data_IF_003217797995
#
_entry.id   IF_003217797995
#
_cell.length_a   1.000
_cell.length_b   1.000
_cell.length_c   1.000
_cell.angle_alpha   90.00
_cell.angle_beta   90.00
_cell.angle_gamma   90.00
#
_symmetry.space_group_name_H-M   'P 1'
#
loop_
_entity.id
_entity.type
_entity.pdbx_description
1 polymer ?
#
# COMPACT_ATOMS: atom_id res chain seq x y z
N UNK A 1 -7.75 23.26 8.57
CA UNK A 1 -8.57 23.26 10.20
C UNK A 1 -7.89 22.12 10.65
N UNK A 2 -7.15 20.93 9.82
CA UNK A 2 -6.57 19.75 10.38
C UNK A 2 -5.28 20.45 10.82
N UNK A 3 -4.56 20.68 9.79
CA UNK A 3 -3.47 21.60 10.67
C UNK A 3 -3.18 21.96 11.52
N UNK A 4 -3.83 23.27 11.86
CA UNK A 4 -4.07 24.37 12.81
C UNK A 4 -4.52 23.21 14.27
N UNK A 5 -5.42 22.22 14.23
CA UNK A 5 -5.39 21.48 15.40
C UNK A 5 -4.57 20.39 15.63
N UNK A 6 -3.62 20.26 14.83
CA UNK A 6 -2.27 19.30 14.82
C UNK A 6 -1.34 20.15 15.61
N UNK A 7 -1.17 21.82 15.21
CA UNK A 7 -0.56 22.29 15.50
C UNK A 7 -0.74 22.72 16.99
N UNK A 8 -2.10 22.79 17.61
CA UNK A 8 -2.22 23.37 18.98
C UNK A 8 -1.85 22.39 20.21
N UNK A 9 -2.44 20.67 19.47
CA UNK A 9 -1.99 19.16 20.16
C UNK A 9 -0.20 19.48 20.12
N UNK A 10 0.10 19.15 19.60
CA UNK A 10 1.54 19.59 19.61
C UNK A 10 2.35 20.46 20.38
N UNK A 11 1.69 21.45 19.96
CA UNK A 11 2.44 22.67 21.14
C UNK A 11 3.88 22.50 21.94
N UNK A 12 3.01 21.41 22.82
CA UNK A 12 4.09 21.48 24.01
C UNK A 12 5.29 20.10 23.36
N UNK A 13 5.22 19.96 22.31
CA UNK A 13 5.97 18.76 21.67
C UNK A 13 7.26 19.74 21.05
N UNK A 14 6.58 20.94 20.37
CA UNK A 14 7.58 21.62 19.55
C UNK A 14 8.49 22.33 19.99
N UNK A 15 8.27 22.87 21.95
CA UNK A 15 9.40 23.18 22.75
C UNK A 15 10.52 22.25 23.06
N UNK A 16 9.78 21.11 23.32
CA UNK A 16 10.51 19.82 23.17
C UNK A 16 11.70 19.71 21.86
N UNK A 17 10.85 19.99 20.80
CA UNK A 17 11.93 19.95 19.49
C UNK A 17 12.84 20.41 18.83
N UNK A 18 12.62 21.96 19.19
CA UNK A 18 13.63 22.81 19.54
C UNK A 18 14.85 22.71 19.92
N UNK A 19 15.02 21.99 21.41
CA UNK A 19 15.72 21.75 22.23
C UNK A 19 16.50 20.49 21.61
N UNK A 20 16.38 19.64 20.60
CA UNK A 20 17.22 18.81 20.00
C UNK A 20 18.24 19.38 19.38
N UNK A 21 19.95 19.14 20.04
CA UNK A 21 20.39 19.18 18.90
C UNK A 21 20.67 19.20 17.53
N UNK A 22 21.29 19.40 16.63
CA UNK A 22 21.17 19.25 15.47
C UNK A 22 22.02 18.24 15.69
N UNK A 23 21.25 16.91 14.62
CA UNK A 23 22.21 15.81 14.59
C UNK A 23 23.64 16.06 14.23
N UNK A 24 24.11 14.50 14.26
CA UNK A 24 25.53 14.72 13.59
C UNK A 24 25.80 14.27 12.50
N UNK A 25 26.67 14.45 11.59
CA UNK A 25 26.65 14.64 10.20
C UNK A 25 26.55 13.13 9.80
N UNK A 26 27.18 11.88 10.57
CA UNK A 26 26.76 10.95 10.07
C UNK A 26 25.50 9.95 10.26
N UNK A 27 24.57 10.82 11.46
CA UNK A 27 23.03 10.31 11.62
C UNK A 27 22.27 11.22 10.66
N UNK A 28 22.67 12.24 9.77
CA UNK A 28 22.27 13.07 8.67
C UNK A 28 22.75 12.22 7.30
N UNK A 29 23.40 11.74 7.07
CA UNK A 29 24.28 10.88 5.79
C UNK A 29 23.03 9.55 6.10
N UNK A 30 22.78 8.88 7.16
CA UNK A 30 21.78 7.47 7.62
C UNK A 30 21.06 7.83 6.89
N UNK A 31 19.95 9.30 7.32
CA UNK A 31 19.05 9.37 7.60
C UNK A 31 18.48 10.09 5.41
N UNK A 32 19.43 10.52 4.89
CA UNK A 32 19.65 10.76 3.53
C UNK A 32 19.58 9.67 2.76
N UNK A 33 20.60 8.83 3.15
CA UNK A 33 20.48 7.44 2.55
C UNK A 33 19.21 6.79 2.55
N UNK A 34 18.75 6.41 3.39
CA UNK A 34 17.57 6.29 4.03
C UNK A 34 15.94 6.40 3.16
N UNK A 35 16.10 7.82 3.35
CA UNK A 35 15.06 8.62 2.87
C UNK A 35 15.34 8.47 0.76
N UNK A 36 16.30 8.61 0.59
CA UNK A 36 15.97 8.88 -0.56
C UNK A 36 16.33 7.02 -1.36
N UNK A 37 16.42 5.82 -0.76
CA UNK A 37 16.27 4.89 -1.07
C UNK A 37 14.29 4.23 -0.82
N UNK A 38 14.09 4.87 0.13
CA UNK A 38 12.66 5.34 0.50
C UNK A 38 11.38 5.52 -0.17
N UNK A 39 12.39 6.67 -1.01
CA UNK A 39 11.52 7.35 -2.52
C UNK A 39 11.71 6.68 -3.59
N UNK A 40 13.22 6.74 -4.12
CA UNK A 40 12.85 5.91 -5.41
C UNK A 40 12.81 4.19 -5.90
N UNK A 41 12.12 3.63 -4.34
CA UNK A 41 11.39 2.40 -4.22
C UNK A 41 9.90 3.05 -4.42
N UNK A 42 9.40 4.03 -3.38
CA UNK A 42 8.25 4.29 -3.34
C UNK A 42 7.67 4.98 -4.94
N UNK A 43 8.87 5.60 -5.99
CA UNK A 43 8.79 5.95 -7.60
C UNK A 43 8.34 5.00 -8.68
N UNK A 44 9.51 3.87 -8.49
CA UNK A 44 8.86 2.66 -9.48
C UNK A 44 7.87 2.23 -9.47
N UNK A 45 7.52 1.75 -7.93
CA UNK A 45 6.08 1.15 -7.39
C UNK A 45 4.88 2.05 -8.48
N UNK A 46 5.25 3.26 -7.99
CA UNK A 46 3.94 4.34 -8.29
C UNK A 46 4.34 4.51 -10.17
N UNK A 47 5.79 4.23 -10.84
CA UNK A 47 5.22 3.74 -12.51
C UNK A 47 5.34 2.78 -12.39
N UNK A 48 5.33 1.80 -11.64
CA UNK A 48 4.88 0.43 -12.62
C UNK A 48 3.35 0.43 -12.43
N UNK A 49 2.70 0.58 -11.57
CA UNK A 49 1.28 0.90 -11.10
C UNK A 49 0.67 1.80 -11.92
N UNK A 50 1.27 2.79 -12.74
CA UNK A 50 0.62 3.72 -13.95
C UNK A 50 0.82 3.53 -15.23
N UNK A 51 1.75 2.71 -15.33
CA UNK A 51 2.67 1.41 -16.49
C UNK A 51 1.41 0.72 -17.35
N UNK A 52 0.19 0.03 -16.71
CA UNK A 52 -0.70 -0.29 -17.32
C UNK A 52 -1.41 0.14 -17.96
N UNK A 53 -2.19 1.32 -17.18
CA UNK A 53 -2.68 2.25 -18.05
C UNK A 53 -2.42 3.37 -19.39
N UNK A 54 -0.90 3.55 -19.17
CA UNK A 54 -0.12 4.59 -20.46
C UNK A 54 0.39 3.31 -21.64
N UNK A 55 0.56 1.72 -21.15
CA UNK A 55 0.41 1.09 -22.09
C UNK A 55 -0.87 0.39 -23.09
N UNK A 56 -1.41 0.41 -22.18
CA UNK A 56 -3.22 0.47 -23.02
C UNK A 56 -3.74 1.73 -23.52
N UNK A 57 -3.16 3.09 -23.26
CA UNK A 57 -3.37 4.25 -24.11
C UNK A 57 -2.69 4.42 -25.11
N UNK A 58 -1.18 3.67 -25.14
CA UNK A 58 -0.92 3.43 -26.14
C UNK A 58 -1.12 2.56 -27.64
N UNK A 59 -1.40 1.47 -27.04
CA UNK A 59 -1.31 -0.07 -27.92
C UNK A 59 -3.24 0.08 -28.88
N UNK A 60 -4.29 0.50 -27.47
CA UNK A 60 -5.56 0.58 -28.04
C UNK A 60 -6.21 1.54 -28.62
N UNK A 61 -5.43 3.29 -28.13
CA UNK A 61 -5.91 4.58 -28.74
C UNK A 61 -7.43 5.09 -28.41
N UNK A 62 -8.11 4.18 -27.18
CA UNK A 62 -9.27 4.79 -27.15
C UNK A 62 -9.92 4.66 -25.89
N UNK A 63 -9.98 6.40 -26.01
CA UNK A 63 -10.85 6.69 -24.62
C UNK A 63 -11.31 6.24 -23.72
N UNK A 64 -12.70 4.95 -24.36
CA UNK A 64 -13.71 4.17 -23.93
C UNK A 64 -12.91 2.73 -22.93
N UNK A 65 -12.04 2.26 -23.75
CA UNK A 65 -11.54 1.21 -23.19
C UNK A 65 -10.25 1.78 -21.67
N UNK A 66 -9.68 3.49 -21.99
CA UNK A 66 -8.61 3.75 -20.78
C UNK A 66 -10.00 4.22 -19.72
N UNK A 67 -10.45 4.29 -19.87
CA UNK A 67 -11.58 5.01 -18.99
C UNK A 67 -12.30 3.58 -18.32
N UNK A 68 -12.83 2.02 -19.29
CA UNK A 68 -13.26 1.35 -18.33
C UNK A 68 -12.51 0.57 -17.31
N UNK A 69 -11.06 0.79 -18.02
CA UNK A 69 -10.00 -0.31 -17.38
C UNK A 69 -9.24 0.96 -15.79
N UNK A 70 -9.57 2.30 -16.22
CA UNK A 70 -9.54 3.10 -14.95
C UNK A 70 -10.82 2.51 -13.75
N UNK A 71 -12.32 2.42 -14.33
CA UNK A 71 -12.97 2.18 -13.53
C UNK A 71 -12.70 0.51 -12.78
N UNK A 72 -12.23 0.02 -13.73
CA UNK A 72 -11.90 -1.12 -12.67
C UNK A 72 -10.62 -1.37 -12.13
N UNK A 73 -10.29 -0.45 -11.64
CA UNK A 73 -8.76 -0.42 -10.83
C UNK A 73 -9.33 0.07 -9.39
N UNK A 74 -10.58 1.17 -9.57
CA UNK A 74 -11.23 1.80 -8.30
C UNK A 74 -11.10 1.06 -7.16
N UNK A 75 -11.67 0.33 -7.09
CA UNK A 75 -12.17 -0.27 -5.54
C UNK A 75 -11.41 -1.72 -5.38
N UNK A 76 -10.29 -2.44 -6.10
CA UNK A 76 -9.87 -3.17 -5.96
C UNK A 76 -8.36 -2.59 -4.85
N UNK A 77 -7.86 -1.39 -6.27
CA UNK A 77 -6.45 -0.60 -5.34
C UNK A 77 -7.52 0.36 -4.17
N UNK A 78 -8.16 0.89 -3.88
CA UNK A 78 -8.66 1.27 -2.52
C UNK A 78 -8.90 0.54 -1.32
N UNK A 79 -9.01 -0.60 -1.88
CA UNK A 79 -8.97 -1.60 -0.88
C UNK A 79 -8.01 -2.02 -0.51
N UNK A 80 -6.38 -1.50 -1.10
CA UNK A 80 -5.60 -1.97 -0.34
C UNK A 80 -5.04 -1.08 0.86
N UNK A 81 -6.18 -0.24 1.81
CA UNK A 81 -5.91 0.69 2.50
C UNK A 81 -6.79 -0.31 3.64
N UNK A 82 -6.69 -1.62 3.79
CA UNK A 82 -7.20 -2.64 4.88
C UNK A 82 -6.16 -3.45 4.99
N UNK A 83 -5.25 -3.68 4.49
CA UNK A 83 -3.78 -4.33 5.15
C UNK A 83 -2.84 -3.15 4.98
N UNK A 84 -2.84 -2.19 4.24
CA UNK A 84 -1.68 -0.73 5.04
C UNK A 84 -2.39 -0.45 6.54
N UNK A 85 -3.64 -0.80 6.71
CA UNK A 85 -3.75 -0.30 8.06
C UNK A 85 -3.78 -1.07 9.29
N UNK A 86 -3.89 -2.18 8.83
CA UNK A 86 -3.46 -3.38 9.70
C UNK A 86 -1.75 -3.48 10.11
N UNK A 87 -0.92 -3.24 9.30
CA UNK A 87 0.70 -3.30 8.87
C UNK A 87 0.64 -1.56 9.85
N UNK A 88 -0.06 -0.30 9.17
CA UNK A 88 0.51 0.75 9.93
C UNK A 88 0.17 0.46 11.77
N UNK A 89 -0.69 -0.20 11.95
CA UNK A 89 -0.34 -0.41 13.54
C UNK A 89 0.40 -1.58 14.37
N UNK A 90 1.01 -2.57 12.91
CA UNK A 90 1.67 -3.62 13.45
C UNK A 90 2.94 -3.20 13.33
N UNK A 91 3.34 -2.25 12.37
CA UNK A 91 4.58 -1.94 12.14
C UNK A 91 5.29 -1.34 13.64
N UNK A 92 5.51 -0.55 14.60
CA UNK A 92 5.78 -0.20 15.51
C UNK A 92 5.82 -1.92 16.53
N UNK A 93 5.45 -2.40 16.39
CA UNK A 93 5.65 -4.09 17.10
C UNK A 93 6.45 -4.71 16.63
N UNK A 94 6.81 -5.35 14.85
CA UNK A 94 8.09 -5.64 14.08
C UNK A 94 9.07 -4.57 14.88
N UNK A 95 9.20 -3.52 14.01
CA UNK A 95 10.48 -2.07 14.86
C UNK A 95 10.99 -2.67 16.22
N UNK A 96 10.29 -2.96 17.03
CA UNK A 96 10.51 -2.94 19.17
C UNK A 96 10.89 -4.21 18.82
N UNK A 97 10.48 -5.33 18.37
CA UNK A 97 10.88 -6.54 18.92
C UNK A 97 11.54 -7.41 18.09
N UNK A 98 12.95 -6.29 16.63
CA UNK A 98 13.38 -7.39 15.96
C UNK A 98 14.26 -7.58 15.73
N UNK A 99 14.77 -8.08 16.78
CA UNK A 99 15.96 -9.14 17.43
C UNK A 99 15.54 -10.62 17.83
N UNK A 100 14.32 -10.05 17.97
CA UNK A 100 13.55 -12.09 18.19
C UNK A 100 12.93 -12.27 16.88
N UNK A 101 13.88 -13.24 16.01
CA UNK A 101 13.39 -13.68 14.97
C UNK A 101 11.83 -14.86 14.94
N UNK A 102 11.75 -15.38 16.43
CA UNK A 102 11.17 -16.39 16.55
C UNK A 102 9.65 -15.55 16.77
N UNK A 103 9.13 -14.66 17.60
CA UNK A 103 8.22 -13.81 18.06
C UNK A 103 7.50 -13.03 16.11
N UNK A 104 8.73 -12.27 15.61
CA UNK A 104 8.17 -11.84 14.60
C UNK A 104 7.61 -12.73 13.84
N UNK A 105 8.32 -13.99 13.27
CA UNK A 105 8.19 -15.07 12.53
C UNK A 105 6.59 -15.36 12.83
N UNK A 106 6.18 -16.08 14.47
CA UNK A 106 4.72 -16.34 14.51
C UNK A 106 3.88 -15.20 14.76
N UNK A 107 3.97 -14.27 14.93
CA UNK A 107 3.16 -12.91 14.43
C UNK A 107 2.97 -12.52 13.66
N UNK A 108 3.82 -12.78 12.40
CA UNK A 108 3.47 -12.47 11.04
C UNK A 108 2.87 -13.50 10.70
N UNK A 109 2.88 -14.67 10.22
CA UNK A 109 1.83 -16.00 10.00
C UNK A 109 0.76 -15.65 10.75
N UNK A 110 0.27 -15.25 11.64
CA UNK A 110 -0.65 -15.52 11.96
C UNK A 110 -1.58 -14.23 11.84
N UNK A 111 -0.99 -13.24 11.32
CA UNK A 111 -1.32 -12.14 10.91
C UNK A 111 -1.75 -12.41 9.42
N UNK A 112 -0.81 -12.80 8.87
CA UNK A 112 -1.24 -13.02 7.59
C UNK A 112 -1.97 -14.08 7.07
N UNK A 113 -2.60 -15.03 8.13
CA UNK A 113 -3.34 -15.99 8.31
C UNK A 113 -4.80 -15.06 8.14
N UNK A 114 -4.79 -14.10 9.15
CA UNK A 114 -6.27 -13.45 9.27
C UNK A 114 -6.77 -12.53 8.32
N UNK A 115 -5.19 -12.06 7.46
CA UNK A 115 -5.58 -11.18 6.37
C UNK A 115 -5.88 -11.92 5.05
N UNK A 116 -5.23 -13.39 5.38
CA UNK A 116 -5.47 -14.03 3.98
C UNK A 116 -7.38 -14.43 4.08
N UNK A 117 -7.28 -14.67 4.85
CA UNK A 117 -9.19 -15.01 5.38
C UNK A 117 -10.34 -13.87 4.85
N UNK A 118 -9.45 -12.38 5.61
CA UNK A 118 -10.22 -11.85 5.05
C UNK A 118 -10.45 -11.20 3.92
N UNK A 119 -9.15 -10.68 2.66
CA UNK A 119 -9.00 -10.36 1.43
C UNK A 119 -9.69 -11.84 0.59
N UNK A 120 -9.47 -12.87 1.18
CA UNK A 120 -10.12 -13.87 0.29
C UNK A 120 -11.41 -14.02 0.50
N UNK A 121 -12.41 -13.18 1.91
CA UNK A 121 -13.57 -12.74 1.63
C UNK A 121 -14.28 -11.93 0.71
N UNK A 122 -13.25 -10.89 0.90
CA UNK A 122 -13.55 -9.30 -0.09
C UNK A 122 -13.42 -9.84 -1.57
N UNK A 123 -12.53 -10.38 -2.00
CA UNK A 123 -12.28 -10.38 -3.30
C UNK A 123 -13.16 -11.49 -3.99
N UNK A 124 -13.31 -12.54 -3.13
CA UNK A 124 -15.02 -13.35 -3.92
C UNK A 124 -15.94 -12.81 -3.90
N UNK A 125 -16.30 -12.10 -2.83
CA UNK A 125 -17.67 -11.70 -2.83
C UNK A 125 -17.59 -10.33 -4.22
N UNK A 126 -16.58 -9.80 -4.44
CA UNK A 126 -16.07 -8.57 -5.11
C UNK A 126 -16.50 -9.47 -6.59
N UNK A 127 -15.41 -10.47 -7.10
CA UNK A 127 -15.70 -11.40 -8.27
C UNK A 127 -16.83 -11.89 -8.61
N UNK A 128 -17.28 -12.20 -7.34
CA UNK A 128 -18.74 -13.16 -7.60
C UNK A 128 -20.03 -11.88 -8.14
N UNK A 129 -20.05 -10.19 -7.35
CA UNK A 129 -20.95 -9.51 -7.66
C UNK A 129 -20.52 -8.25 -8.77
N UNK A 130 -19.31 -8.90 -9.40
CA UNK A 130 -18.64 -7.91 -10.42
C UNK A 130 -19.77 -7.23 -10.96
N UNK A 131 -20.77 -7.74 -12.06
CA UNK A 131 -21.45 -6.57 -13.00
C UNK A 131 -22.35 -5.95 -11.76
N UNK A 132 -23.11 -6.57 -10.61
CA UNK A 132 -23.76 -6.04 -9.93
C UNK A 132 -22.92 -4.24 -9.09
N UNK A 133 -21.93 -4.90 -8.74
CA UNK A 133 -20.89 -3.65 -8.65
C UNK A 133 -20.96 -2.67 -9.40
N UNK A 134 -19.83 -2.90 -10.58
CA UNK A 134 -20.11 -1.90 -11.78
C UNK A 134 -21.30 -1.56 -12.52
N UNK A 135 -22.75 -2.01 -12.06
CA UNK A 135 -24.01 -1.39 -13.27
C UNK A 135 -24.16 -0.63 -11.84
N UNK A 136 -24.43 -0.98 -10.66
CA UNK A 136 -24.55 0.45 -9.36
C UNK A 136 -23.76 1.37 -9.35
N UNK A 137 -22.82 1.71 -9.33
CA UNK A 137 -21.36 2.10 -8.72
C UNK A 137 -21.22 3.34 -10.38
N UNK A 138 -21.03 2.80 -11.11
CA UNK A 138 -21.12 3.01 -12.52
C UNK A 138 -21.44 3.27 -13.85
N UNK A 139 -22.82 2.91 -13.83
CA UNK A 139 -23.84 2.43 -14.45
C UNK A 139 -23.53 1.26 -15.81
N UNK A 140 -24.34 0.87 -16.05
CA UNK A 140 -24.55 -0.19 -17.78
C UNK A 140 -23.38 0.50 -18.49
N UNK A 141 -23.04 2.09 -19.10
CA UNK A 141 -21.89 1.75 -20.10
C UNK A 141 -20.63 1.59 -19.50
N UNK A 142 -20.28 1.18 -18.54
CA UNK A 142 -18.62 0.55 -18.14
C UNK A 142 -18.78 -0.96 -17.74
N UNK A 143 -20.09 -1.84 -18.44
CA UNK A 143 -19.76 -3.35 -18.13
C UNK A 143 -18.61 -3.88 -18.83
N UNK A 144 -17.91 -3.60 -19.84
CA UNK A 144 -17.17 -3.75 -20.46
C UNK A 144 -15.46 -4.13 -19.40
N UNK A 145 -15.73 -2.78 -18.08
CA UNK A 145 -14.79 -3.09 -16.90
C UNK A 145 -14.68 -4.37 -16.17
N UNK A 146 -15.58 -5.53 -16.33
CA UNK A 146 -16.16 -6.31 -15.38
C UNK A 146 -14.93 -7.57 -15.30
N UNK A 147 -14.64 -8.13 -16.23
CA UNK A 147 -13.13 -8.51 -16.92
C UNK A 147 -11.75 -8.50 -16.09
N UNK A 148 -11.52 -7.12 -16.51
CA UNK A 148 -10.11 -6.86 -15.54
C UNK A 148 -10.97 -6.59 -14.16
N UNK A 149 -11.85 -5.72 -13.54
CA UNK A 149 -12.29 -5.46 -12.25
C UNK A 149 -12.28 -7.28 -11.76
N UNK A 150 -12.53 -8.45 -12.48
CA UNK A 150 -12.02 -9.95 -11.88
C UNK A 150 -11.01 -9.80 -11.57
N UNK A 151 -9.88 -9.66 -12.34
CA UNK A 151 -8.61 -9.56 -12.82
C UNK A 151 -8.06 -8.87 -11.20
N UNK A 152 -8.20 -7.96 -11.69
CA UNK A 152 -7.79 -7.00 -10.42
C UNK A 152 -8.17 -7.48 -9.22
N UNK A 153 -9.03 -7.55 -9.12
CA UNK A 153 -9.81 -8.55 -7.25
C UNK A 153 -8.62 -9.61 -7.30
N UNK A 154 -8.38 -10.38 -7.74
CA UNK A 154 -7.53 -10.87 -7.56
C UNK A 154 -6.08 -10.79 -7.19
N UNK A 155 -6.02 -9.75 -8.05
CA UNK A 155 -4.58 -9.26 -7.83
C UNK A 155 -4.64 -8.74 -6.62
N UNK A 156 -5.13 -7.86 -6.22
CA UNK A 156 -5.65 -7.69 -4.90
C UNK A 156 -5.57 -8.29 -3.61
N UNK A 157 -6.15 -9.74 -3.50
CA UNK A 157 -6.20 -11.11 -3.02
C UNK A 157 -4.73 -11.19 -2.59
N UNK A 158 -3.45 -11.18 -3.52
CA UNK A 158 -2.38 -11.56 -3.20
C UNK A 158 -1.41 -10.35 -3.35
N UNK A 159 -1.74 -9.09 -3.51
CA UNK A 159 -0.99 -8.05 -2.81
C UNK A 159 -1.45 -8.28 -1.57
N UNK A 160 -2.80 -7.80 -1.35
CA UNK A 160 -3.29 -7.72 0.75
C UNK A 160 -2.67 -8.46 1.26
N UNK A 161 -2.90 -10.04 1.04
CA UNK A 161 -2.56 -10.33 1.42
C UNK A 161 -0.88 -10.98 1.85
N UNK A 162 -0.05 -11.19 0.85
CA UNK A 162 1.34 -10.92 1.04
C UNK A 162 2.39 -10.09 0.20
N UNK A 163 1.92 -9.83 -0.80
CA UNK A 163 2.79 -8.20 -1.13
C UNK A 163 2.96 -7.05 0.41
N UNK A 164 2.21 -6.19 0.33
CA UNK A 164 1.90 -5.49 1.55
C UNK A 164 2.62 -5.71 2.36
N UNK A 165 1.96 -7.02 3.16
CA UNK A 165 2.46 -6.75 4.66
C UNK A 165 3.53 -7.56 4.50
N UNK A 166 4.70 -8.46 3.78
CA UNK A 166 5.91 -8.34 3.52
C UNK A 166 6.75 -7.33 3.17
N UNK A 167 6.24 -6.49 2.57
CA UNK A 167 7.23 -5.45 2.58
C UNK A 167 7.23 -4.17 3.45
N UNK A 168 6.13 -4.20 4.24
CA UNK A 168 6.05 -3.41 5.80
C UNK A 168 6.84 -4.46 6.74
N UNK A 169 6.60 -5.14 6.56
CA UNK A 169 7.69 -6.09 7.86
C UNK A 169 9.07 -5.84 7.28
N UNK A 170 9.67 -6.34 6.03
CA UNK A 170 10.89 -5.50 5.80
C UNK A 170 10.96 -4.40 6.07
N UNK A 171 10.41 -3.52 5.58
CA UNK A 171 10.51 -2.34 6.13
C UNK A 171 10.80 -1.82 7.71
N UNK A 172 10.04 -2.06 8.52
CA UNK A 172 10.25 -2.42 10.12
C UNK A 172 11.08 -3.03 10.66
N UNK A 173 11.92 -3.54 9.94
CA UNK A 173 13.33 -4.37 10.29
C UNK A 173 14.80 -3.62 10.17
N UNK A 174 14.31 -2.37 9.25
CA UNK A 174 15.43 -1.74 8.87
C UNK A 174 16.44 -2.21 7.30
N UNK A 175 15.35 -2.77 6.53
CA UNK A 175 15.90 -3.81 5.21
C UNK A 175 15.21 -2.96 4.20
N UNK A 176 15.12 -1.67 4.13
CA UNK A 176 14.25 -1.06 2.82
C UNK A 176 15.40 -1.06 1.57
N UNK A 177 16.69 -1.52 1.64
CA UNK A 177 16.95 -2.22 0.34
C UNK A 177 16.10 -3.59 -0.31
N UNK A 178 16.16 -4.11 0.70
CA UNK A 178 15.35 -5.62 -0.04
C UNK A 178 14.11 -5.35 -0.94
N UNK A 179 13.14 -4.11 -0.25
CA UNK A 179 12.16 -3.81 -0.82
C UNK A 179 12.14 -3.17 -2.11
N UNK A 180 13.65 -2.41 -2.84
CA UNK A 180 13.94 -1.75 -3.29
C UNK A 180 14.10 -2.83 -4.43
N UNK A 181 14.84 -3.75 -4.01
CA UNK A 181 15.13 -4.51 -5.37
C UNK A 181 14.28 -5.74 -5.49
N UNK A 182 13.13 -5.62 -5.09
CA UNK A 182 11.74 -6.54 -5.41
C UNK A 182 10.98 -5.58 -5.43
N UNK A 183 10.93 -4.36 -6.03
CA UNK A 183 9.54 -3.70 -6.56
C UNK A 183 10.17 -3.81 -8.11
#
# INVERSE_FOLDING_TARGET
>A
VSTVVAIWFLKDYYRSFFRVGIPSKENRKQFLEFSVVCMLSNSISQALYLMDTFLIGIMIHSDLVIASYKTATLIPFALNFIPSSVMTFAYPYFARYKDDKSLIKNYYLKMQRYLFLLNSLISALLIFFTPLVIKILFGSSYLDAVIPFRILSFGYLIAGTFRIPSGNVIASLGKVQVNFYNA
#
